data_IF_247813524781
#
_entry.id   IF_247813524781
#
_cell.length_a   1.000
_cell.length_b   1.000
_cell.length_c   1.000
_cell.angle_alpha   90.00
_cell.angle_beta   90.00
_cell.angle_gamma   90.00
#
_symmetry.space_group_name_H-M   'P 1'
#
loop_
_entity.id
_entity.type
_entity.pdbx_description
1 polymer ?
#
# COMPACT_ATOMS: atom_id res chain seq x y z
N UNK A 1 38.68 -8.16 27.13
CA UNK A 1 37.12 -8.63 26.66
C UNK A 1 37.78 -10.10 26.05
N UNK A 2 37.47 -11.24 26.18
CA UNK A 2 37.49 -12.59 25.67
C UNK A 2 36.59 -12.38 24.12
N UNK A 3 37.30 -12.15 22.97
CA UNK A 3 37.10 -12.09 22.06
C UNK A 3 37.32 -13.77 21.20
N UNK A 4 36.67 -15.03 22.08
CA UNK A 4 36.41 -16.44 21.89
C UNK A 4 35.48 -16.70 20.76
N UNK A 5 35.76 -17.94 20.00
CA UNK A 5 34.62 -18.28 18.82
C UNK A 5 33.71 -18.99 20.08
N UNK A 6 32.92 -18.83 20.06
CA UNK A 6 32.00 -19.30 21.04
C UNK A 6 30.57 -20.64 20.13
N UNK A 7 30.78 -21.79 20.05
CA UNK A 7 29.73 -22.67 19.26
C UNK A 7 27.90 -22.13 19.82
N UNK A 8 27.67 -22.43 18.54
CA UNK A 8 25.90 -22.17 18.48
C UNK A 8 25.10 -23.63 17.99
N UNK A 9 24.50 -24.34 19.41
CA UNK A 9 24.07 -25.66 18.75
C UNK A 9 22.42 -25.34 18.13
N UNK A 10 21.70 -25.68 16.92
CA UNK A 10 20.89 -25.66 16.36
C UNK A 10 19.57 -26.73 16.20
N UNK A 11 18.71 -27.15 16.28
CA UNK A 11 17.93 -28.37 15.81
C UNK A 11 16.89 -28.33 14.83
N UNK A 12 17.33 -28.66 13.98
CA UNK A 12 17.15 -28.22 12.28
C UNK A 12 16.01 -29.92 11.70
N UNK A 13 15.06 -29.64 10.67
CA UNK A 13 14.51 -30.77 10.28
C UNK A 13 15.84 -31.49 9.26
N UNK A 14 15.69 -32.66 9.00
CA UNK A 14 16.65 -33.37 8.30
C UNK A 14 16.74 -32.77 7.20
N UNK A 15 15.54 -32.89 6.51
CA UNK A 15 14.99 -32.64 4.99
C UNK A 15 15.73 -31.40 4.94
N UNK A 16 15.23 -30.45 5.84
CA UNK A 16 15.75 -28.15 5.63
C UNK A 16 17.15 -28.71 5.60
N UNK A 17 18.22 -29.54 6.43
CA UNK A 17 19.77 -29.13 6.62
C UNK A 17 19.76 -29.38 5.46
N UNK A 18 19.65 -30.58 4.19
CA UNK A 18 19.84 -31.25 3.59
C UNK A 18 19.81 -30.38 2.37
N UNK A 19 18.43 -29.70 2.24
CA UNK A 19 18.06 -29.06 1.42
C UNK A 19 18.89 -27.43 0.73
N UNK A 20 18.79 -27.05 2.04
CA UNK A 20 20.10 -26.08 2.33
C UNK A 20 20.93 -25.87 2.35
N UNK A 21 22.09 -26.77 3.13
CA UNK A 21 23.28 -27.39 2.40
C UNK A 21 23.54 -27.78 1.18
N UNK A 22 22.76 -27.80 0.44
CA UNK A 22 22.78 -28.21 -1.41
C UNK A 22 22.88 -26.89 -1.70
N UNK A 23 21.91 -26.03 -1.79
CA UNK A 23 21.85 -24.63 -2.04
C UNK A 23 23.11 -23.68 -1.51
N UNK A 24 23.60 -24.09 -0.21
CA UNK A 24 24.64 -23.47 -0.17
C UNK A 24 26.22 -23.54 -0.73
N UNK A 25 26.12 -24.88 -1.23
CA UNK A 25 27.10 -25.70 -1.69
C UNK A 25 27.33 -25.33 -3.39
N UNK A 26 26.52 -25.08 -3.53
CA UNK A 26 25.99 -24.60 -5.51
C UNK A 26 26.60 -23.22 -5.51
N UNK A 27 26.25 -22.53 -4.39
CA UNK A 27 27.32 -21.15 -4.59
C UNK A 27 28.45 -21.64 -4.15
N UNK A 28 29.04 -22.22 -3.76
CA UNK A 28 31.00 -22.69 -2.94
C UNK A 28 30.78 -22.01 -1.40
N UNK A 29 29.49 -22.06 -0.92
CA UNK A 29 29.78 -21.92 0.57
C UNK A 29 28.82 -22.75 1.56
N UNK A 30 29.49 -23.06 2.47
CA UNK A 30 28.92 -24.07 3.60
C UNK A 30 28.19 -23.29 4.30
N UNK A 31 27.02 -24.31 4.95
CA UNK A 31 26.03 -23.88 5.91
C UNK A 31 26.55 -23.17 7.28
N UNK A 32 27.53 -23.28 7.78
CA UNK A 32 28.15 -22.17 8.71
C UNK A 32 28.06 -20.95 8.28
N UNK A 33 29.24 -21.12 7.07
CA UNK A 33 29.42 -19.81 6.25
C UNK A 33 28.19 -18.78 6.13
N UNK A 34 26.84 -19.03 5.85
CA UNK A 34 25.57 -18.73 5.50
C UNK A 34 25.19 -18.24 6.32
N UNK A 35 24.94 -19.17 7.69
CA UNK A 35 24.39 -18.75 9.07
C UNK A 35 25.20 -17.61 9.51
N UNK A 36 26.52 -17.42 9.16
CA UNK A 36 27.60 -16.26 9.96
C UNK A 36 27.11 -15.03 9.29
N UNK A 37 26.97 -15.57 7.93
CA UNK A 37 26.24 -13.85 6.77
C UNK A 37 25.60 -13.37 7.49
N UNK A 38 24.02 -14.22 7.41
CA UNK A 38 22.83 -13.67 8.47
C UNK A 38 23.45 -13.04 10.04
N UNK A 39 23.94 -13.40 10.79
CA UNK A 39 24.23 -13.05 11.71
C UNK A 39 25.14 -12.03 12.47
N UNK A 40 26.09 -11.29 11.14
CA UNK A 40 26.91 -10.19 10.76
C UNK A 40 25.88 -9.25 10.06
N UNK A 41 24.96 -9.56 9.67
CA UNK A 41 23.97 -9.10 8.92
C UNK A 41 22.87 -8.17 9.67
N UNK A 42 22.46 -9.41 10.82
CA UNK A 42 21.58 -8.67 12.10
C UNK A 42 22.43 -7.81 13.02
N UNK A 43 24.10 -7.64 12.99
CA UNK A 43 24.60 -7.30 14.01
C UNK A 43 25.07 -5.76 13.76
N UNK A 44 24.97 -5.93 12.23
CA UNK A 44 25.43 -4.48 11.47
C UNK A 44 24.10 -3.64 11.41
N UNK A 45 23.00 -3.97 11.23
CA UNK A 45 21.75 -3.23 10.85
C UNK A 45 20.68 -2.99 11.71
N UNK A 46 21.22 -3.90 13.09
CA UNK A 46 20.10 -4.01 14.18
C UNK A 46 18.57 -4.65 13.83
N UNK A 47 18.37 -5.01 12.63
CA UNK A 47 17.27 -5.63 12.04
C UNK A 47 17.02 -7.20 11.70
N UNK A 48 16.08 -8.04 11.66
CA UNK A 48 16.20 -8.88 10.50
C UNK A 48 16.30 -8.57 9.13
N UNK A 49 17.41 -9.48 8.64
CA UNK A 49 17.72 -9.19 6.70
C UNK A 49 16.80 -9.37 5.81
N UNK A 50 15.49 -9.63 6.33
CA UNK A 50 14.86 -9.77 4.90
C UNK A 50 12.99 -9.19 5.33
N UNK A 51 12.67 -8.56 4.85
CA UNK A 51 11.16 -7.82 4.30
C UNK A 51 10.39 -8.92 5.33
N UNK A 52 9.75 -8.26 6.71
CA UNK A 52 8.63 -8.95 7.18
C UNK A 52 7.27 -8.64 5.98
N UNK A 53 6.98 -9.59 5.25
CA UNK A 53 5.52 -9.56 4.44
C UNK A 53 4.63 -10.72 5.16
N UNK A 54 3.57 -10.17 5.72
CA UNK A 54 2.11 -11.40 6.00
C UNK A 54 2.21 -11.60 4.93
N UNK A 55 1.62 -13.10 4.81
CA UNK A 55 0.38 -13.36 3.74
C UNK A 55 -0.89 -12.44 3.30
N UNK A 56 -1.43 -12.03 4.65
CA UNK A 56 -2.28 -11.52 4.36
C UNK A 56 -2.33 -10.08 4.06
N UNK A 57 -1.20 -9.16 3.94
CA UNK A 57 -0.93 -8.24 3.21
C UNK A 57 -0.45 -7.58 1.77
N UNK A 58 -0.56 -8.82 1.19
CA UNK A 58 -0.34 -8.91 -0.61
C UNK A 58 -1.43 -8.75 -0.69
N UNK A 59 -2.14 -7.90 -0.71
CA UNK A 59 -3.02 -7.35 -1.33
C UNK A 59 -3.17 -5.67 -1.29
N UNK A 60 -2.38 -5.17 -1.46
CA UNK A 60 -2.21 -3.87 -2.37
C UNK A 60 -1.10 -3.29 -3.31
N UNK A 61 -1.16 -3.81 -4.11
CA UNK A 61 -0.71 -2.87 -5.30
C UNK A 61 -2.27 -3.05 -5.99
N UNK A 62 -2.52 -1.67 -5.20
CA UNK A 62 -3.46 -0.62 -6.54
C UNK A 62 -3.01 0.51 -7.00
N UNK A 63 -2.18 0.16 -8.20
CA UNK A 63 -2.28 1.03 -8.95
C UNK A 63 -2.52 0.93 -10.36
N UNK A 64 -3.41 1.54 -11.13
CA UNK A 64 -5.13 2.21 -11.02
C UNK A 64 -5.65 1.79 -11.89
N UNK A 65 -6.75 1.41 -11.39
CA UNK A 65 -8.11 1.01 -12.31
C UNK A 65 -8.38 2.08 -12.63
N UNK A 66 -8.01 3.26 -11.97
CA UNK A 66 -8.79 5.15 -12.40
C UNK A 66 -7.69 5.17 -13.55
N UNK A 67 -6.78 4.79 -13.52
CA UNK A 67 -5.53 5.60 -15.25
C UNK A 67 -6.14 4.34 -16.78
N UNK A 68 -6.90 3.40 -16.68
CA UNK A 68 -7.26 2.74 -17.81
C UNK A 68 -8.60 3.53 -18.59
N UNK A 69 -9.30 3.81 -17.53
CA UNK A 69 -10.85 4.43 -17.60
C UNK A 69 -10.09 6.15 -17.87
N UNK A 70 -9.26 7.16 -17.78
CA UNK A 70 -9.24 8.34 -17.84
C UNK A 70 -8.51 8.28 -19.69
N UNK A 71 -7.99 6.86 -19.63
CA UNK A 71 -6.94 6.76 -21.30
C UNK A 71 -8.21 6.72 -22.25
N UNK A 72 -9.05 5.54 -21.37
CA UNK A 72 -10.29 5.36 -22.87
C UNK A 72 -11.36 6.51 -23.04
N UNK A 73 -10.93 7.35 -21.91
CA UNK A 73 -12.12 8.83 -22.27
C UNK A 73 -11.25 9.46 -23.23
N UNK A 74 -10.03 9.84 -23.43
CA UNK A 74 -9.19 10.33 -24.26
C UNK A 74 -8.80 10.33 -25.60
N UNK A 75 -8.93 8.49 -25.53
CA UNK A 75 -8.51 7.95 -26.66
C UNK A 75 -9.31 7.44 -27.95
N UNK A 76 -10.87 8.23 -27.46
CA UNK A 76 -12.28 7.79 -28.10
C UNK A 76 -12.44 8.85 -28.91
N UNK A 77 -11.67 9.01 -29.80
CA UNK A 77 -12.49 10.32 -30.85
C UNK A 77 -13.74 9.59 -31.34
N UNK A 78 -14.54 10.77 -31.71
CA UNK A 78 -15.59 11.23 -32.44
C UNK A 78 -17.26 10.43 -32.35
N UNK A 79 -17.89 10.77 -31.73
CA UNK A 79 -19.14 12.07 -32.34
C UNK A 79 -19.68 12.84 -31.40
N UNK A 80 -19.33 14.53 -31.79
CA UNK A 80 -19.72 15.36 -31.01
C UNK A 80 -21.60 15.18 -31.01
N UNK A 81 -22.63 15.43 -29.89
CA UNK A 81 -22.77 17.11 -30.74
C UNK A 81 -22.71 17.46 -28.68
N UNK A 82 -21.98 18.66 -29.15
CA UNK A 82 -22.20 19.97 -27.83
C UNK A 82 -21.21 20.00 -27.01
N UNK A 83 -20.02 20.26 -27.19
CA UNK A 83 -18.81 19.94 -27.18
C UNK A 83 -18.62 20.12 -25.02
N UNK A 84 -18.69 19.66 -24.32
CA UNK A 84 -18.72 19.16 -22.86
C UNK A 84 -17.00 19.35 -21.92
N UNK A 85 -16.46 20.48 -22.27
CA UNK A 85 -15.36 21.09 -21.95
C UNK A 85 -15.03 21.30 -20.38
N UNK A 86 -16.35 20.88 -19.67
CA UNK A 86 -16.05 21.79 -18.08
C UNK A 86 -17.29 21.06 -17.65
N UNK A 87 -17.78 19.75 -17.14
CA UNK A 87 -18.45 19.42 -16.16
C UNK A 87 -17.51 19.60 -14.50
N UNK A 88 -17.01 20.44 -14.52
CA UNK A 88 -16.25 20.73 -13.20
C UNK A 88 -17.12 21.15 -12.11
N UNK A 89 -18.54 22.10 -12.69
CA UNK A 89 -19.14 22.74 -12.09
C UNK A 89 -20.97 22.37 -12.21
N UNK A 90 -21.01 21.52 -11.45
CA UNK A 90 -22.48 21.04 -11.17
C UNK A 90 -22.06 19.56 -10.14
N UNK A 91 -22.85 20.26 -8.90
CA UNK A 91 -23.81 19.67 -8.25
C UNK A 91 -22.38 18.92 -6.95
N UNK A 92 -22.24 20.03 -6.35
CA UNK A 92 -22.13 19.75 -4.71
C UNK A 92 -22.86 21.27 -4.11
N UNK A 93 -23.80 21.46 -3.97
CA UNK A 93 -24.88 22.11 -2.69
C UNK A 93 -26.35 22.11 -2.78
N UNK A 94 -26.65 21.38 -1.77
CA UNK A 94 -27.64 21.44 -1.44
C UNK A 94 -28.45 22.48 -0.81
N UNK A 95 -28.77 23.38 -0.67
CA UNK A 95 -29.15 24.81 0.35
C UNK A 95 -30.61 24.59 0.43
N UNK A 96 -31.77 23.69 0.69
CA UNK A 96 -32.97 24.26 1.14
C UNK A 96 -33.01 25.28 2.15
N UNK A 97 -33.56 26.49 1.54
CA UNK A 97 -34.19 27.54 2.11
C UNK A 97 -35.54 27.78 1.03
N UNK A 98 -36.52 28.09 1.88
CA UNK A 98 -37.69 28.24 1.47
C UNK A 98 -38.21 30.10 0.51
N UNK A 99 -38.65 30.20 -0.57
CA UNK A 99 -38.73 31.48 -1.25
C UNK A 99 -39.89 32.30 -0.12
N UNK A 100 -39.55 33.09 0.48
CA UNK A 100 -40.13 33.98 1.32
C UNK A 100 -41.09 34.36 0.50
N UNK A 101 -42.63 33.73 0.67
CA UNK A 101 -44.15 34.06 0.42
C UNK A 101 -44.00 35.06 1.65
N UNK A 102 -44.53 36.29 1.59
CA UNK A 102 -44.59 37.76 2.31
C UNK A 102 -45.82 37.20 3.26
N UNK A 103 -45.79 36.60 3.99
CA UNK A 103 -46.68 36.07 4.91
C UNK A 103 -47.02 37.08 6.26
N UNK A 104 -48.39 38.11 6.22
CA UNK A 104 -48.29 38.82 6.91
C UNK A 104 -48.48 38.63 8.46
N UNK A 105 -47.61 39.23 8.91
CA UNK A 105 -48.30 40.10 10.56
C UNK A 105 -47.20 40.96 11.15
N UNK A 106 -47.67 41.95 11.35
CA UNK A 106 -47.91 43.11 12.42
C UNK A 106 -48.88 42.91 13.27
N UNK A 107 -48.97 42.91 14.56
CA UNK A 107 -50.51 43.32 15.12
C UNK A 107 -49.79 44.63 15.85
N UNK A 108 -51.28 45.88 15.47
CA UNK A 108 -51.95 46.52 16.53
C UNK A 108 -51.49 47.94 16.51
N UNK A 109 -52.48 48.62 16.88
CA UNK A 109 -52.95 50.10 17.57
C UNK A 109 -52.65 51.29 16.67
N UNK A 110 -53.92 51.90 16.20
CA UNK A 110 -54.57 53.22 16.94
C UNK A 110 -55.77 53.84 16.46
N UNK A 111 -56.90 53.88 16.83
CA UNK A 111 -57.69 54.93 16.59
C UNK A 111 -59.36 54.62 15.94
#
# INVERSE_FOLDING_TARGET
MTNGCRQINIKVDAKLKKEVTKIFADMGLDLTSGIKIYLKRVQQDKKIPFELTSVAASKQDQAPSNLNQLLSALAGGSQEPNGIGGNLLKATNHHSTNPNGIGENIPNENK
#
